data_IF_874318242414
#
_entry.id   IF_874318242414
#
_cell.length_a   1.000
_cell.length_b   1.000
_cell.length_c   1.000
_cell.angle_alpha   90.00
_cell.angle_beta   90.00
_cell.angle_gamma   90.00
#
_symmetry.space_group_name_H-M   'P 1'
#
loop_
_entity.id
_entity.type
_entity.pdbx_description
1 polymer ?
#
# COMPACT_ATOMS: atom_id res chain seq x y z
N UNK A 1 17.53 48.93 34.08
CA UNK A 1 16.57 48.55 34.17
C UNK A 1 16.45 47.57 32.98
N UNK A 2 16.69 46.38 33.39
CA UNK A 2 16.71 45.33 32.40
C UNK A 2 15.18 44.18 32.73
N UNK A 3 14.16 44.42 31.63
CA UNK A 3 13.40 43.35 31.44
C UNK A 3 13.61 42.30 31.43
N UNK A 4 13.73 40.94 32.01
CA UNK A 4 13.82 39.92 31.87
C UNK A 4 12.13 38.87 31.80
N UNK A 5 12.09 38.98 30.61
CA UNK A 5 10.71 37.76 30.11
C UNK A 5 11.19 36.27 30.37
N UNK A 6 10.15 35.71 31.17
CA UNK A 6 10.30 34.23 31.38
C UNK A 6 10.72 33.56 29.99
N UNK A 7 11.09 32.34 30.04
CA UNK A 7 11.47 31.52 29.08
C UNK A 7 10.21 30.18 28.98
N UNK A 8 9.40 30.28 28.36
CA UNK A 8 8.17 29.02 28.13
C UNK A 8 9.05 27.61 28.45
N UNK A 9 9.32 27.19 29.14
CA UNK A 9 9.78 25.48 29.26
C UNK A 9 8.50 24.71 28.14
N UNK A 10 9.36 24.25 27.46
CA UNK A 10 8.70 22.88 26.49
C UNK A 10 7.91 21.99 27.57
N UNK A 11 6.74 21.51 27.07
CA UNK A 11 5.94 20.87 27.65
C UNK A 11 6.63 19.49 28.13
N UNK A 12 6.98 18.85 29.45
CA UNK A 12 7.50 17.10 29.37
C UNK A 12 6.79 16.06 28.87
N UNK A 13 7.46 15.14 28.17
CA UNK A 13 6.44 13.95 28.11
C UNK A 13 5.62 13.77 28.52
N UNK A 14 5.41 13.65 29.94
CA UNK A 14 4.44 12.99 31.22
C UNK A 14 3.40 13.95 31.15
N UNK A 15 3.19 15.63 30.74
CA UNK A 15 2.43 16.33 30.60
C UNK A 15 1.80 16.26 29.66
N UNK A 16 2.46 16.25 28.13
CA UNK A 16 2.04 15.89 26.66
C UNK A 16 0.97 13.91 26.71
N UNK A 17 1.48 13.17 27.92
CA UNK A 17 0.59 12.42 27.60
C UNK A 17 -0.75 12.21 28.46
N UNK A 18 -0.56 13.43 29.66
CA UNK A 18 -1.81 13.78 30.47
C UNK A 18 -2.80 14.47 29.79
N UNK A 19 -2.15 15.30 28.66
CA UNK A 19 -3.20 16.19 27.85
C UNK A 19 -4.17 15.55 27.07
N UNK A 20 -3.26 14.27 26.60
CA UNK A 20 -4.46 13.80 25.47
C UNK A 20 -5.23 12.59 26.00
N UNK A 21 -4.84 12.65 27.47
CA UNK A 21 -6.04 12.09 28.67
C UNK A 21 -7.45 12.43 28.67
N UNK A 22 -7.55 13.45 28.38
CA UNK A 22 -8.45 14.40 28.89
C UNK A 22 -9.45 14.88 27.89
N UNK A 23 -9.61 14.29 26.53
CA UNK A 23 -10.37 15.00 25.44
C UNK A 23 -11.53 13.70 24.94
N UNK A 24 -11.61 12.93 26.35
CA UNK A 24 -12.30 11.54 25.97
C UNK A 24 -13.81 11.61 26.61
N UNK A 25 -14.59 13.22 26.59
CA UNK A 25 -15.51 13.38 26.70
C UNK A 25 -16.56 14.72 26.23
N UNK A 26 -16.00 14.80 24.89
CA UNK A 26 -17.14 15.78 24.35
C UNK A 26 -17.49 15.34 22.63
N UNK A 27 -19.21 15.88 22.75
CA UNK A 27 -19.58 15.55 21.58
C UNK A 27 -18.72 16.21 20.73
N UNK A 28 -18.06 15.94 19.39
CA UNK A 28 -17.75 16.74 18.44
C UNK A 28 -18.47 16.29 17.02
N UNK A 29 -19.50 16.68 17.08
CA UNK A 29 -20.31 16.81 15.83
C UNK A 29 -19.26 17.70 14.52
N UNK A 30 -18.79 17.29 13.71
CA UNK A 30 -18.38 17.59 12.81
C UNK A 30 -17.02 17.72 12.10
N UNK A 31 -16.58 17.28 12.60
CA UNK A 31 -14.94 17.02 11.95
C UNK A 31 -14.47 15.85 11.74
N UNK A 32 -14.40 15.38 10.60
CA UNK A 32 -14.22 13.97 9.98
C UNK A 32 -12.47 13.99 9.93
N UNK A 33 -12.01 13.52 11.06
CA UNK A 33 -11.00 12.80 11.37
C UNK A 33 -10.43 12.36 10.19
N UNK A 34 -9.51 12.42 9.30
CA UNK A 34 -9.31 11.28 8.13
C UNK A 34 -9.14 10.07 8.49
N UNK A 35 -9.94 9.37 8.40
CA UNK A 35 -9.90 7.45 9.22
C UNK A 35 -8.59 7.07 8.58
N UNK A 36 -7.52 6.92 9.22
CA UNK A 36 -6.15 6.29 8.65
C UNK A 36 -7.15 4.55 8.49
N UNK A 37 -7.05 4.45 6.74
CA UNK A 37 -7.29 3.33 6.42
C UNK A 37 -8.68 2.49 7.39
N UNK A 38 -9.51 2.67 7.00
CA UNK A 38 -11.12 2.13 7.07
C UNK A 38 -10.69 0.60 6.40
N UNK A 39 -9.84 -0.71 7.10
CA UNK A 39 -10.81 -1.51 6.56
C UNK A 39 -11.88 -2.27 6.10
N UNK A 40 -11.68 -2.83 4.67
CA UNK A 40 -12.76 -2.99 4.38
C UNK A 40 -14.41 -3.44 4.97
N UNK A 41 -15.09 -3.64 4.82
CA UNK A 41 -16.43 -4.08 6.12
C UNK A 41 -16.14 -5.18 5.66
N UNK A 42 -15.35 -5.91 5.34
CA UNK A 42 -15.17 -7.47 5.53
C UNK A 42 -14.47 -7.77 6.72
N UNK A 43 -13.58 -6.86 7.11
CA UNK A 43 -12.38 -6.56 8.07
C UNK A 43 -11.22 -8.05 7.32
N UNK A 44 -11.02 -8.01 6.05
CA UNK A 44 -10.04 -8.47 5.09
C UNK A 44 -9.67 -7.69 3.90
N UNK A 45 -8.75 -7.71 3.95
CA UNK A 45 -7.32 -6.81 3.19
C UNK A 45 -7.29 -7.77 2.17
N UNK A 46 -7.67 -7.40 0.67
CA UNK A 46 -7.38 -7.86 -0.84
C UNK A 46 -6.22 -7.53 -1.37
N UNK A 47 -4.86 -8.19 -1.41
CA UNK A 47 -4.20 -7.69 -1.84
C UNK A 47 -3.92 -8.03 -3.15
N UNK A 48 -3.43 -7.53 -4.51
CA UNK A 48 -3.16 -7.95 -5.65
C UNK A 48 -1.61 -7.87 -5.52
N UNK A 49 -0.90 -8.63 -6.73
CA UNK A 49 0.60 -8.97 -6.61
C UNK A 49 0.85 -8.27 -8.24
N UNK A 50 1.74 -7.67 -8.99
CA UNK A 50 2.00 -7.27 -10.34
C UNK A 50 3.73 -7.49 -10.06
N UNK A 51 4.00 -8.66 -10.83
CA UNK A 51 5.49 -8.61 -10.73
C UNK A 51 5.66 -9.87 -9.97
N UNK A 52 5.75 -11.14 -10.28
CA UNK A 52 5.64 -12.93 -9.79
C UNK A 52 6.90 -12.93 -9.45
N UNK A 53 8.09 -12.46 -9.32
CA UNK A 53 9.80 -12.54 -9.47
C UNK A 53 9.77 -13.02 -7.88
N UNK A 54 10.97 -13.28 -7.70
CA UNK A 54 11.52 -13.08 -6.12
C UNK A 54 11.19 -12.45 -5.48
N UNK A 55 10.84 -11.21 -6.16
CA UNK A 55 11.10 -9.98 -4.56
C UNK A 55 9.47 -9.61 -4.65
N UNK A 56 8.51 -9.92 -5.88
CA UNK A 56 7.06 -9.70 -5.67
C UNK A 56 6.31 -10.83 -4.55
N UNK A 57 7.25 -11.90 -4.92
CA UNK A 57 7.00 -13.49 -3.72
C UNK A 57 7.29 -13.03 -2.55
N UNK A 58 8.13 -12.29 -2.18
CA UNK A 58 8.99 -11.99 -0.86
C UNK A 58 7.87 -11.17 -0.23
N UNK A 59 7.39 -10.15 -1.17
CA UNK A 59 6.12 -8.80 -0.62
C UNK A 59 5.24 -9.53 -0.53
N UNK A 60 4.81 -10.42 -1.05
CA UNK A 60 3.08 -10.86 -1.21
C UNK A 60 3.44 -11.81 0.13
N UNK A 61 4.60 -12.57 0.09
CA UNK A 61 4.55 -13.21 1.62
C UNK A 61 4.97 -12.35 2.85
N UNK A 62 5.69 -11.25 2.79
CA UNK A 62 5.87 -10.63 3.98
C UNK A 62 4.62 -9.95 4.12
N UNK A 63 3.76 -9.23 2.92
CA UNK A 63 2.39 -8.59 3.36
C UNK A 63 1.03 -9.24 4.33
N UNK A 64 1.38 -10.58 3.51
CA UNK A 64 0.28 -12.07 4.36
C UNK A 64 0.71 -12.23 5.86
N UNK A 65 1.94 -12.02 6.09
CA UNK A 65 2.17 -12.63 7.75
C UNK A 65 2.05 -10.95 8.67
N UNK A 66 2.41 -10.20 7.98
CA UNK A 66 1.87 -9.18 8.47
C UNK A 66 0.55 -8.69 9.48
N UNK A 67 -0.15 -9.08 8.49
CA UNK A 67 -1.53 -9.26 9.29
C UNK A 67 -2.23 -10.26 8.76
N UNK A 68 -3.35 -11.53 10.02
CA UNK A 68 -4.10 -11.94 9.78
C UNK A 68 -5.70 -11.74 8.78
N UNK A 69 -6.07 -10.42 8.83
CA UNK A 69 -6.64 -9.89 7.53
C UNK A 69 -6.60 -9.69 6.46
N UNK A 70 -5.39 -10.06 6.12
CA UNK A 70 -4.64 -9.25 4.64
C UNK A 70 -4.84 -11.22 3.64
N UNK A 71 -5.04 -10.94 2.54
CA UNK A 71 -5.64 -12.25 1.36
C UNK A 71 -4.59 -12.21 0.34
N UNK A 72 -4.22 -12.96 -0.66
CA UNK A 72 -3.31 -12.53 -2.06
C UNK A 72 -4.66 -13.19 -2.46
N UNK A 73 -5.42 -11.73 -3.09
CA UNK A 73 -6.50 -12.25 -4.17
C UNK A 73 -6.27 -12.21 -5.44
N UNK A 74 -5.43 -11.29 -5.91
CA UNK A 74 -4.98 -11.52 -7.63
C UNK A 74 -3.60 -11.73 -7.68
N UNK A 75 -2.88 -12.26 -9.23
CA UNK A 75 -1.99 -11.87 -9.45
C UNK A 75 -1.65 -11.63 -10.98
N UNK A 76 -0.72 -11.15 -11.66
CA UNK A 76 -0.43 -10.32 -12.52
C UNK A 76 1.24 -10.74 -12.89
N UNK A 77 1.51 -11.35 -14.00
CA UNK A 77 2.63 -11.09 -14.75
C UNK A 77 2.59 -11.17 -15.73
N UNK A 78 3.86 -10.63 -16.48
CA UNK A 78 4.25 -11.51 -18.25
C UNK A 78 4.33 -12.20 -18.63
N UNK A 79 4.99 -13.11 -17.71
CA UNK A 79 5.51 -14.82 -17.73
C UNK A 79 4.51 -15.93 -16.67
N UNK A 80 4.18 -16.60 -17.59
CA UNK A 80 3.36 -17.33 -16.80
C UNK A 80 4.34 -18.24 -15.55
N UNK A 81 5.09 -18.98 -16.35
CA UNK A 81 6.11 -19.76 -15.39
C UNK A 81 6.12 -19.03 -13.84
N UNK A 82 6.93 -17.89 -14.06
CA UNK A 82 6.90 -16.89 -12.77
C UNK A 82 5.58 -16.32 -11.71
N UNK A 83 4.55 -16.07 -12.30
CA UNK A 83 3.43 -16.19 -11.66
C UNK A 83 2.84 -17.76 -11.44
N UNK A 84 2.71 -18.99 -11.70
CA UNK A 84 2.85 -20.38 -11.44
C UNK A 84 3.69 -20.48 -10.35
N UNK A 85 4.79 -20.42 -10.58
CA UNK A 85 5.92 -20.85 -9.26
C UNK A 85 5.37 -20.28 -8.17
N UNK A 86 5.23 -18.77 -8.34
CA UNK A 86 5.09 -17.72 -6.81
C UNK A 86 3.76 -17.99 -6.52
N UNK A 87 2.53 -18.12 -7.60
CA UNK A 87 1.19 -18.82 -6.58
C UNK A 87 1.23 -20.07 -5.56
N UNK A 88 1.99 -21.36 -6.08
CA UNK A 88 2.08 -22.48 -5.93
C UNK A 88 3.12 -22.62 -4.56
N UNK A 89 4.14 -21.70 -4.26
CA UNK A 89 4.93 -21.60 -3.36
C UNK A 89 4.02 -20.72 -2.30
N UNK A 90 3.19 -19.60 -2.59
CA UNK A 90 2.40 -18.69 -1.85
C UNK A 90 1.09 -19.81 -1.07
N UNK A 91 0.72 -20.43 -2.07
CA UNK A 91 -0.31 -21.21 -1.47
C UNK A 91 -0.12 -22.34 -0.61
N UNK A 92 1.30 -23.13 -1.19
CA UNK A 92 1.77 -24.45 -0.22
C UNK A 92 2.15 -23.69 1.51
N UNK A 93 2.37 -22.24 1.33
CA UNK A 93 3.00 -21.46 2.80
C UNK A 93 1.63 -21.34 2.94
N UNK A 94 1.10 -20.44 2.60
CA UNK A 94 -0.65 -19.44 3.31
C UNK A 94 -1.96 -20.31 3.00
N UNK A 95 -1.96 -21.19 2.50
CA UNK A 95 -3.08 -22.40 2.45
C UNK A 95 -4.46 -20.88 2.35
N UNK A 96 -5.35 -21.08 2.73
CA UNK A 96 -6.28 -20.26 2.81
C UNK A 96 -6.74 -18.94 2.51
N UNK A 97 -5.27 -18.15 3.13
CA UNK A 97 -4.98 -16.71 2.73
C UNK A 97 -4.93 -16.78 1.32
N UNK A 98 -4.42 -17.23 0.64
CA UNK A 98 -3.89 -17.21 -0.82
C UNK A 98 -5.01 -17.71 -1.36
N UNK A 99 -6.61 -16.87 -2.02
CA UNK A 99 -7.33 -17.16 -2.46
C UNK A 99 -7.48 -16.85 -4.22
N UNK A 100 -6.29 -16.83 -4.52
CA UNK A 100 -6.27 -16.12 -6.23
C UNK A 100 -6.56 -17.36 -6.92
N UNK A 101 -8.22 -17.44 -7.27
CA UNK A 101 -8.78 -18.42 -8.35
C UNK A 101 -7.86 -18.54 -9.61
N UNK A 102 -8.37 -19.42 -10.59
CA UNK A 102 -7.54 -19.47 -11.37
C UNK A 102 -8.21 -17.86 -12.68
N UNK A 103 -9.52 -17.37 -12.24
CA UNK A 103 -9.94 -16.59 -12.95
C UNK A 103 -9.52 -14.65 -12.68
N UNK A 104 -8.55 -15.05 -11.63
CA UNK A 104 -7.84 -13.58 -10.65
C UNK A 104 -6.12 -13.99 -11.40
N UNK A 105 -6.01 -15.07 -12.01
CA UNK A 105 -4.20 -15.16 -12.10
C UNK A 105 -4.13 -14.58 -13.75
N UNK A 106 -3.39 -13.62 -13.99
CA UNK A 106 -3.58 -12.67 -15.41
C UNK A 106 -1.78 -12.62 -15.75
N UNK A 107 -1.81 -13.54 -17.50
CA UNK A 107 -0.39 -13.28 -17.83
C UNK A 107 -0.66 -12.45 -19.00
N UNK A 108 0.30 -11.35 -19.28
CA UNK A 108 0.77 -10.53 -20.14
C UNK A 108 0.75 -9.00 -19.35
N UNK A 109 0.91 -8.17 -20.41
CA UNK A 109 1.22 -7.04 -20.13
C UNK A 109 0.28 -5.79 -19.77
N UNK A 110 -1.16 -6.12 -20.10
CA UNK A 110 -2.35 -5.74 -19.23
C UNK A 110 -2.61 -6.37 -18.07
N UNK A 111 -1.93 -7.13 -17.60
CA UNK A 111 -1.94 -7.95 -16.21
C UNK A 111 -2.15 -6.70 -15.30
N UNK A 112 -1.88 -5.84 -15.29
CA UNK A 112 -1.70 -4.88 -14.39
C UNK A 112 -3.30 -4.21 -14.51
N UNK A 113 -3.85 -3.71 -15.50
CA UNK A 113 -5.14 -3.60 -15.41
C UNK A 113 -6.10 -4.36 -15.26
N UNK A 114 -5.62 -6.21 -15.52
CA UNK A 114 -6.91 -6.97 -14.92
C UNK A 114 -6.88 -7.41 -13.45
N UNK A 115 -5.75 -6.81 -12.84
CA UNK A 115 -5.39 -7.15 -11.28
C UNK A 115 -6.20 -6.06 -10.91
N UNK A 116 -6.35 -4.56 -11.27
CA UNK A 116 -6.80 -3.64 -10.76
C UNK A 116 -8.35 -3.42 -10.41
N UNK A 117 -8.50 -3.91 -11.44
CA UNK A 117 -10.62 -4.23 -11.55
C UNK A 117 -10.68 -5.59 -11.37
N UNK A 118 -9.86 -7.27 -10.58
CA UNK A 118 -10.46 -7.19 -10.00
C UNK A 118 -10.78 -7.45 -8.68
N UNK A 119 -11.00 -5.87 -8.16
CA UNK A 119 -11.66 -5.86 -6.45
C UNK A 119 -10.80 -5.57 -5.43
N UNK A 120 -9.46 -5.64 -5.79
CA UNK A 120 -8.10 -5.37 -4.73
C UNK A 120 -8.33 -3.92 -4.34
N UNK A 121 -8.04 -4.12 -2.57
CA UNK A 121 -8.05 -2.97 -2.06
C UNK A 121 -6.64 -2.33 -2.01
N UNK A 122 -5.57 -2.96 -2.10
CA UNK A 122 -4.42 -2.98 -2.04
C UNK A 122 -3.15 -3.89 -3.38
N UNK A 123 -2.66 -2.56 -3.75
CA UNK A 123 -1.66 -3.34 -4.94
C UNK A 123 -0.10 -3.67 -4.41
N UNK A 124 0.45 -4.60 -4.80
CA UNK A 124 1.91 -4.77 -4.82
C UNK A 124 2.62 -4.62 -5.71
N UNK A 125 3.45 -3.30 -6.66
CA UNK A 125 4.05 -3.20 -7.22
C UNK A 125 5.36 -3.84 -7.12
N UNK A 126 5.95 -4.90 -8.27
CA UNK A 126 7.28 -5.40 -8.17
C UNK A 126 7.91 -6.11 -9.54
N UNK A 127 7.35 -5.12 -10.43
CA UNK A 127 7.41 -5.35 -11.43
C UNK A 127 8.79 -4.69 -12.15
N UNK A 128 9.80 -4.69 -12.91
CA UNK A 128 10.86 -3.86 -13.43
C UNK A 128 10.74 -2.41 -13.40
N UNK A 129 11.41 -1.46 -13.07
CA UNK A 129 11.31 -0.20 -12.37
C UNK A 129 10.98 0.40 -14.00
N UNK A 130 11.36 0.26 -14.91
CA UNK A 130 10.64 1.10 -16.07
C UNK A 130 9.48 0.85 -16.26
N UNK A 131 8.31 -0.09 -15.88
CA UNK A 131 6.88 -0.21 -15.96
C UNK A 131 6.47 0.59 -14.54
N UNK A 132 7.16 0.61 -13.94
CA UNK A 132 6.70 1.12 -12.19
C UNK A 132 5.96 2.53 -12.46
N UNK A 133 6.62 3.73 -12.90
CA UNK A 133 5.97 4.81 -13.10
C UNK A 133 4.43 4.88 -13.47
N UNK A 134 4.54 4.22 -15.07
CA UNK A 134 2.96 3.97 -14.99
C UNK A 134 2.13 2.77 -14.71
N UNK A 135 2.48 1.90 -13.84
CA UNK A 135 1.64 1.20 -13.01
C UNK A 135 0.84 2.01 -11.85
N UNK A 136 1.72 2.25 -11.24
CA UNK A 136 1.88 3.12 -10.36
C UNK A 136 0.28 4.66 -10.42
N UNK A 137 0.97 4.82 -11.73
CA UNK A 137 -0.27 5.83 -11.92
C UNK A 137 -1.68 5.11 -12.47
N UNK A 138 -1.94 4.17 -12.91
CA UNK A 138 -2.51 3.11 -13.05
C UNK A 138 -3.21 3.03 -11.91
N UNK A 139 -2.65 2.65 -10.69
CA UNK A 139 -3.07 2.30 -9.59
C UNK A 139 -3.51 2.85 -8.50
N UNK A 140 -2.86 4.32 -8.59
CA UNK A 140 -3.62 5.74 -7.88
C UNK A 140 -5.08 5.92 -8.46
N UNK A 141 -4.80 6.11 -9.65
CA UNK A 141 -5.89 6.25 -10.56
C UNK A 141 -7.01 5.31 -10.42
N UNK A 142 -7.54 4.62 -10.24
CA UNK A 142 -8.31 3.49 -10.11
C UNK A 142 -8.43 3.44 -8.32
N UNK A 143 -7.98 4.18 -7.49
CA UNK A 143 -8.19 4.31 -6.36
C UNK A 143 -7.63 3.65 -5.26
N UNK A 144 -6.60 2.63 -5.82
CA UNK A 144 -5.63 2.02 -4.75
C UNK A 144 -4.80 1.80 -3.79
N UNK A 145 -5.07 1.52 -2.85
CA UNK A 145 -3.59 1.85 -1.66
C UNK A 145 -2.45 0.98 -2.57
N UNK A 146 -0.77 1.65 -2.65
CA UNK A 146 0.12 1.37 -3.40
C UNK A 146 1.14 0.83 -2.21
N UNK A 147 1.43 -0.71 -2.36
CA UNK A 147 3.36 -0.92 -2.23
C UNK A 147 4.19 -0.65 -3.48
N UNK A 148 5.21 -0.03 -3.32
CA UNK A 148 5.63 -0.63 -4.51
C UNK A 148 7.09 -0.10 -4.39
N UNK A 149 7.85 -1.64 -5.10
CA UNK A 149 9.16 -1.67 -4.81
C UNK A 149 9.96 -0.50 -5.75
N UNK A 150 11.31 -0.83 -4.54
CA UNK A 150 12.30 0.45 -5.03
C UNK A 150 13.24 -0.25 -6.33
N UNK A 151 14.07 0.15 -7.38
CA UNK A 151 13.66 1.36 -7.28
C UNK A 151 12.36 1.91 -8.28
N UNK A 152 11.56 3.80 -7.95
CA UNK A 152 10.52 3.68 -8.00
C UNK A 152 10.64 4.44 -10.05
N UNK A 153 11.45 4.72 -10.60
CA UNK A 153 11.85 5.23 -11.52
C UNK A 153 13.71 5.20 -12.03
N UNK A 154 13.69 4.81 -13.45
CA UNK A 154 14.85 4.66 -14.23
C UNK A 154 15.21 5.68 -14.54
N UNK A 155 14.47 7.03 -14.96
CA UNK A 155 14.87 7.99 -15.64
C UNK A 155 13.81 9.51 -14.82
N UNK A 156 14.27 10.48 -15.18
CA UNK A 156 13.87 11.52 -14.90
C UNK A 156 12.96 11.87 -15.18
N UNK A 157 11.85 12.07 -16.63
CA UNK A 157 10.69 11.79 -16.59
C UNK A 157 9.71 10.67 -15.66
N UNK A 158 10.03 9.74 -15.77
CA UNK A 158 9.59 8.67 -15.16
C UNK A 158 9.53 8.60 -13.44
N UNK A 159 10.55 9.35 -12.67
CA UNK A 159 10.41 10.21 -11.48
C UNK A 159 9.37 11.11 -11.05
N UNK A 160 9.54 12.35 -12.26
CA UNK A 160 8.45 13.20 -11.79
C UNK A 160 7.24 12.86 -12.39
N UNK A 161 6.46 11.71 -13.15
CA UNK A 161 5.32 10.94 -13.28
C UNK A 161 5.18 10.48 -11.76
N UNK A 162 6.13 9.66 -11.07
CA UNK A 162 6.44 9.04 -9.24
C UNK A 162 5.74 10.39 -8.22
N UNK A 163 6.68 11.13 -8.60
CA UNK A 163 6.66 12.71 -7.97
C UNK A 163 4.55 13.06 -7.95
N UNK A 164 4.01 13.39 -9.00
CA UNK A 164 2.78 13.68 -9.64
C UNK A 164 2.02 12.82 -9.67
N UNK A 165 1.90 11.60 -9.32
CA UNK A 165 1.21 10.73 -8.60
C UNK A 165 1.19 10.57 -7.72
N UNK A 166 2.30 10.73 -6.78
CA UNK A 166 2.19 11.18 -5.04
C UNK A 166 1.26 11.97 -4.45
N UNK A 167 1.56 13.02 -5.05
CA UNK A 167 0.29 13.75 -5.15
C UNK A 167 -0.92 13.67 -5.40
N UNK A 168 -1.43 13.15 -6.42
CA UNK A 168 -2.94 12.66 -6.06
C UNK A 168 -2.95 11.72 -5.48
N UNK A 169 -2.43 10.71 -5.24
CA UNK A 169 -2.40 9.60 -4.17
C UNK A 169 -3.09 10.57 -2.72
N UNK A 170 -2.49 11.44 -2.46
CA UNK A 170 -2.52 12.13 -0.95
C UNK A 170 -3.55 12.64 -1.25
N UNK A 171 -3.82 13.25 -2.79
CA UNK A 171 -5.83 14.12 -2.56
C UNK A 171 -6.46 13.26 -2.63
N UNK A 172 -6.40 12.19 -2.72
CA UNK A 172 -7.55 11.02 -2.89
C UNK A 172 -7.63 9.91 -1.26
N UNK A 173 -6.53 10.63 -0.74
CA UNK A 173 -6.38 9.60 0.99
C UNK A 173 -6.03 8.18 0.15
N UNK A 174 -5.42 7.82 -1.13
CA UNK A 174 -4.86 6.40 -0.92
C UNK A 174 -3.42 6.67 -0.38
N UNK A 175 -3.10 5.51 -0.03
CA UNK A 175 -1.98 5.65 0.99
C UNK A 175 -0.67 5.06 -0.47
N UNK A 176 0.38 5.45 -0.49
CA UNK A 176 1.89 5.25 -1.17
C UNK A 176 2.99 4.96 -0.29
N UNK A 177 3.24 3.54 -0.13
CA UNK A 177 4.96 3.11 0.11
C UNK A 177 5.69 2.71 -0.94
N UNK A 178 6.84 3.04 -0.76
CA UNK A 178 7.93 2.72 -1.02
C UNK A 178 8.66 1.90 -0.25
N UNK A 179 9.40 0.41 -0.90
CA UNK A 179 9.61 -0.60 -0.22
C UNK A 179 11.54 -0.22 -0.03
N UNK A 180 11.44 -0.52 1.35
CA UNK A 180 13.19 0.21 1.44
C UNK A 180 13.96 -1.54 1.44
N UNK A 181 14.75 -2.00 1.10
CA UNK A 181 15.33 -2.96 1.31
C UNK A 181 17.10 -3.18 1.12
#
# INVERSE_FOLDING_TARGET
>A
MTDHSPSESAPSRREFVKGTAAIGAGTVAGMAMPVWGSLPASGRLKVGLVGCGGRGTGAANQAINADPGVMLWAMGDVYEDRLKNSFNGLKNQHGTRVMVGDERRFVGFDAIDKVLDSGVDVVILATPPGFRPDHLEKAVGAGKHVFCEKPMATDMPGLRKVMETAKKAKAQGTQLMSGFC
#
